data_IF_116101318465
#
_entry.id   IF_116101318465
#
_cell.length_a   1.000
_cell.length_b   1.000
_cell.length_c   1.000
_cell.angle_alpha   90.00
_cell.angle_beta   90.00
_cell.angle_gamma   90.00
#
_symmetry.space_group_name_H-M   'P 1'
#
loop_
_entity.id
_entity.type
_entity.pdbx_description
1 polymer ?
#
# COMPACT_ATOMS: atom_id res chain seq x y z
N UNK A 1 19.79 8.34 0.63
CA UNK A 1 18.60 6.79 0.67
C UNK A 1 17.94 7.38 -0.84
N UNK A 2 17.09 8.04 -0.90
CA UNK A 2 15.83 8.13 -1.86
C UNK A 2 16.97 8.11 -3.41
N UNK A 3 17.60 9.37 -3.42
CA UNK A 3 17.99 9.92 -4.25
C UNK A 3 19.46 8.40 -5.06
N UNK A 4 19.87 8.21 -4.05
CA UNK A 4 20.69 6.51 -4.09
C UNK A 4 19.67 5.46 -5.03
N UNK A 5 18.65 5.69 -4.85
CA UNK A 5 17.39 4.51 -5.12
C UNK A 5 17.67 4.51 -6.78
N UNK A 6 17.95 5.62 -7.27
CA UNK A 6 17.74 5.41 -8.87
C UNK A 6 19.14 5.19 -9.38
N UNK A 7 20.13 4.45 -8.81
CA UNK A 7 20.98 3.97 -9.68
C UNK A 7 20.77 2.01 -9.76
N UNK A 8 19.51 1.92 -8.52
CA UNK A 8 18.93 0.51 -9.37
C UNK A 8 18.12 0.71 -10.02
N UNK A 9 18.18 -0.41 -11.13
CA UNK A 9 17.16 -0.51 -12.35
C UNK A 9 15.59 -0.09 -11.93
N UNK A 10 15.19 -1.32 -10.96
CA UNK A 10 14.14 -1.47 -10.58
C UNK A 10 13.59 -0.28 -9.63
N UNK A 11 13.91 0.30 -8.88
CA UNK A 11 13.72 1.69 -8.74
C UNK A 11 13.71 2.59 -9.42
N UNK A 12 14.78 2.70 -10.66
CA UNK A 12 14.46 3.68 -11.38
C UNK A 12 13.30 3.45 -12.40
N UNK A 13 12.72 2.40 -12.60
CA UNK A 13 11.87 1.79 -13.46
C UNK A 13 10.51 2.17 -12.71
N UNK A 14 10.21 1.53 -11.54
CA UNK A 14 9.14 2.02 -10.58
C UNK A 14 8.90 3.89 -10.74
N UNK A 15 10.30 4.31 -10.40
CA UNK A 15 9.86 6.03 -10.41
C UNK A 15 9.51 6.16 -11.90
N UNK A 16 9.60 5.72 -13.12
CA UNK A 16 9.41 6.50 -14.21
C UNK A 16 7.40 5.98 -14.08
N UNK A 17 7.12 5.15 -13.71
CA UNK A 17 5.61 4.56 -13.78
C UNK A 17 5.33 5.17 -12.75
N UNK A 18 5.19 5.98 -11.63
CA UNK A 18 5.03 7.02 -10.62
C UNK A 18 4.71 8.12 -11.12
N UNK A 19 6.00 8.75 -11.86
CA UNK A 19 6.04 9.56 -12.68
C UNK A 19 4.93 9.85 -14.11
N UNK A 20 4.78 8.80 -15.08
CA UNK A 20 3.33 8.56 -15.57
C UNK A 20 2.18 8.54 -15.05
N UNK A 21 2.34 7.91 -13.79
CA UNK A 21 0.68 8.21 -13.14
C UNK A 21 0.06 9.28 -12.59
N UNK A 22 1.18 10.07 -12.03
CA UNK A 22 0.96 11.50 -11.72
C UNK A 22 0.51 12.29 -13.03
N UNK A 23 1.53 12.13 -13.76
CA UNK A 23 1.71 13.32 -15.40
C UNK A 23 -0.11 13.02 -16.25
N UNK A 24 -0.50 11.63 -16.19
CA UNK A 24 -1.58 11.18 -16.15
C UNK A 24 -3.29 11.39 -15.46
N UNK A 25 -2.55 11.50 -14.73
CA UNK A 25 -4.36 11.71 -13.41
C UNK A 25 -4.16 12.90 -13.07
N UNK A 26 -5.12 14.19 -13.57
CA UNK A 26 -5.72 15.69 -13.56
C UNK A 26 -5.50 16.30 -12.31
N UNK A 27 -4.10 16.27 -12.04
CA UNK A 27 -3.80 16.91 -10.45
C UNK A 27 -4.75 18.59 -10.31
N UNK A 28 -5.47 18.38 -9.26
CA UNK A 28 -5.27 19.34 -7.79
C UNK A 28 -6.39 17.91 -6.76
N UNK A 29 -6.86 16.90 -7.52
CA UNK A 29 -7.26 16.09 -6.24
C UNK A 29 -6.98 14.79 -6.11
N UNK A 30 -5.90 14.59 -6.75
CA UNK A 30 -5.54 12.88 -6.45
C UNK A 30 -4.01 12.80 -5.65
N UNK A 31 -4.11 12.98 -4.92
CA UNK A 31 -2.50 12.50 -3.93
C UNK A 31 -2.38 11.03 -4.54
N UNK A 32 -1.68 10.81 -4.58
CA UNK A 32 -1.24 9.37 -5.56
C UNK A 32 -0.51 8.69 -3.86
N UNK A 33 -0.99 7.40 -3.66
CA UNK A 33 -0.60 6.78 -2.43
C UNK A 33 -0.24 5.43 -3.16
N UNK A 34 0.91 4.40 -2.35
CA UNK A 34 0.95 3.49 -2.47
C UNK A 34 0.38 2.64 -1.98
N UNK A 35 -1.10 2.40 -1.73
CA UNK A 35 -2.13 1.76 -0.93
C UNK A 35 -1.65 -0.01 -1.20
N UNK A 36 -2.17 -0.39 -2.51
CA UNK A 36 -1.79 -2.07 -2.94
C UNK A 36 -0.07 -2.31 -2.32
N UNK A 37 1.28 -1.95 -2.47
CA UNK A 37 2.28 -1.94 -2.05
C UNK A 37 2.62 -1.97 -0.48
N UNK A 38 1.38 -0.92 0.37
CA UNK A 38 1.45 -1.30 1.60
C UNK A 38 0.57 -2.67 1.92
N UNK A 39 -0.10 -2.42 1.31
CA UNK A 39 -1.73 -4.15 1.48
C UNK A 39 -0.47 -5.23 1.18
N UNK A 40 0.35 -5.07 0.34
CA UNK A 40 1.40 -6.67 -0.33
C UNK A 40 2.60 -6.78 1.54
N UNK A 41 3.01 -5.44 1.40
CA UNK A 41 4.17 -5.57 2.56
C UNK A 41 3.88 -6.00 3.90
N UNK A 42 2.50 -6.01 4.12
CA UNK A 42 1.88 -6.70 5.32
C UNK A 42 2.04 -8.00 5.61
N UNK A 43 2.42 -9.34 4.41
CA UNK A 43 2.53 -10.03 4.78
C UNK A 43 4.03 -10.70 4.82
N UNK A 44 5.15 -9.49 4.60
CA UNK A 44 6.60 -9.43 5.15
C UNK A 44 6.85 -8.51 6.34
N UNK A 45 5.62 -8.26 7.00
CA UNK A 45 6.61 -7.18 7.83
C UNK A 45 5.20 -6.98 8.85
N UNK A 46 4.30 -8.14 9.14
CA UNK A 46 3.22 -7.98 10.05
C UNK A 46 3.52 -7.80 11.74
N UNK A 47 4.53 -7.96 12.03
CA UNK A 47 4.91 -7.87 13.40
C UNK A 47 5.46 -5.56 13.22
N UNK A 48 5.38 -5.50 12.12
CA UNK A 48 5.84 -3.82 12.17
C UNK A 48 4.25 -2.99 12.22
N UNK A 49 2.75 -3.54 11.46
CA UNK A 49 1.78 -3.16 11.55
C UNK A 49 1.17 -3.11 12.89
N UNK A 50 0.37 -1.83 12.88
CA UNK A 50 -0.38 -1.48 13.96
C UNK A 50 -1.86 -1.97 13.57
N UNK A 51 -2.42 -3.06 14.28
CA UNK A 51 -3.70 -4.05 13.81
C UNK A 51 -4.93 -3.78 15.19
N UNK A 52 -5.96 -3.32 14.47
CA UNK A 52 -7.09 -3.16 15.58
C UNK A 52 -7.98 -4.18 14.52
N UNK A 53 -8.48 -4.90 15.77
CA UNK A 53 -9.82 -5.87 15.79
C UNK A 53 -10.76 -4.45 16.04
N UNK A 54 -12.17 -4.28 14.95
CA UNK A 54 -12.92 -3.65 15.20
C UNK A 54 -14.65 -4.50 14.56
N UNK A 55 -15.66 -4.06 14.74
CA UNK A 55 -16.85 -4.40 13.85
C UNK A 55 -17.20 -3.51 12.90
N UNK A 56 -17.66 -4.12 10.99
CA UNK A 56 -17.73 -3.91 10.17
C UNK A 56 -18.38 -4.02 9.72
N UNK A 57 -19.66 -3.28 8.58
CA UNK A 57 -19.99 -3.96 7.86
C UNK A 57 -20.12 -2.73 6.38
N UNK A 58 -20.66 -3.13 5.43
CA UNK A 58 -20.56 -2.79 4.06
C UNK A 58 -21.89 -2.79 3.56
N UNK A 59 -22.39 -1.22 3.35
CA UNK A 59 -23.54 -0.75 2.93
C UNK A 59 -23.66 -1.21 1.26
N UNK A 60 -25.10 -1.99 1.11
CA UNK A 60 -24.87 -2.46 -0.23
C UNK A 60 -26.54 -1.85 -1.08
N UNK A 61 -26.95 -0.33 0.22
CA UNK A 61 -28.21 -0.20 -1.05
C UNK A 61 -27.82 1.61 -1.16
N UNK A 62 -28.08 2.28 -2.11
CA UNK A 62 -28.04 3.83 -2.27
C UNK A 62 -28.56 4.23 -1.18
N UNK A 63 -27.94 5.63 -1.39
CA UNK A 63 -26.63 6.35 -1.73
C UNK A 63 -25.50 6.02 -1.20
N UNK A 64 -25.12 5.27 -0.41
CA UNK A 64 -23.80 4.79 0.06
C UNK A 64 -23.44 3.18 -0.01
N UNK A 65 -23.99 2.71 -0.88
CA UNK A 65 -23.62 1.41 -1.86
C UNK A 65 -21.80 1.46 -2.05
N UNK A 66 -21.33 0.17 -1.18
CA UNK A 66 -20.03 0.42 -1.14
C UNK A 66 -19.08 0.72 -0.16
N UNK A 67 -19.46 1.74 0.95
CA UNK A 67 -19.05 2.75 1.93
C UNK A 67 -19.16 1.10 2.96
N UNK A 68 -17.54 1.20 3.37
CA UNK A 68 -16.93 0.52 5.15
C UNK A 68 -17.66 1.41 6.22
N UNK A 69 -18.54 0.96 6.98
CA UNK A 69 -18.57 1.49 8.11
C UNK A 69 -18.10 0.24 9.46
N UNK A 70 -18.30 1.36 10.36
CA UNK A 70 -17.90 1.01 11.77
C UNK A 70 -19.08 0.32 12.76
N UNK A 71 -19.67 -0.86 13.25
CA UNK A 71 -21.04 -1.00 13.37
C UNK A 71 -21.14 -1.83 13.98
N UNK A 72 -21.63 -2.30 15.36
CA UNK A 72 -22.08 -3.20 16.02
C UNK A 72 -23.31 -3.56 16.04
N UNK A 73 -23.39 -3.52 14.56
CA UNK A 73 -25.27 -4.16 14.45
C UNK A 73 -24.98 -5.79 13.91
N UNK A 74 -26.27 -6.40 13.92
CA UNK A 74 -25.90 -7.92 13.89
C UNK A 74 -25.67 -8.61 12.79
N UNK A 75 -25.02 -7.49 11.23
CA UNK A 75 -24.98 -7.63 10.32
C UNK A 75 -23.27 -7.35 9.99
N UNK A 76 -22.70 -6.70 11.10
CA UNK A 76 -21.45 -6.69 11.21
C UNK A 76 -20.79 -7.90 11.25
N UNK A 77 -19.55 -7.68 10.98
CA UNK A 77 -18.29 -8.83 11.14
C UNK A 77 -17.20 -8.23 11.59
N UNK A 78 -16.45 -8.95 12.37
CA UNK A 78 -15.27 -8.95 12.85
C UNK A 78 -14.21 -8.96 11.68
N UNK A 79 -13.35 -8.05 11.54
CA UNK A 79 -12.36 -7.66 10.97
C UNK A 79 -10.91 -6.58 11.59
N UNK A 80 -9.91 -6.95 10.76
CA UNK A 80 -8.72 -6.65 11.43
C UNK A 80 -8.69 -5.32 10.59
N UNK A 81 -8.18 -3.98 11.05
CA UNK A 81 -7.92 -2.76 10.47
C UNK A 81 -6.38 -2.49 10.60
N UNK A 82 -5.51 -2.35 9.41
CA UNK A 82 -4.46 -1.30 9.78
C UNK A 82 -4.50 0.37 10.21
N UNK A 83 -4.39 0.76 11.41
CA UNK A 83 -4.37 1.66 11.85
C UNK A 83 -2.56 2.58 12.07
N UNK A 84 -1.90 2.09 11.64
CA UNK A 84 -0.19 2.47 11.08
C UNK A 84 0.65 1.39 11.39
N UNK A 85 1.60 1.76 10.58
CA UNK A 85 3.15 1.29 10.37
C UNK A 85 4.20 2.04 10.46
N UNK A 86 4.75 1.24 11.45
CA UNK A 86 6.86 1.63 11.56
C UNK A 86 7.30 2.17 9.75
N UNK A 87 7.51 3.36 9.44
CA UNK A 87 7.76 3.88 8.39
C UNK A 87 8.79 3.38 7.57
N UNK A 88 9.82 3.49 9.33
CA UNK A 88 11.44 3.31 8.56
C UNK A 88 11.34 1.75 8.11
N UNK A 89 10.98 1.04 8.69
CA UNK A 89 10.84 -0.81 8.48
C UNK A 89 10.24 -0.74 6.97
N UNK A 90 9.31 -0.15 6.98
CA UNK A 90 8.45 0.00 5.45
C UNK A 90 9.65 0.73 4.76
N UNK A 91 10.10 1.76 4.89
CA UNK A 91 10.65 1.67 3.34
C UNK A 91 11.89 1.27 3.38
N UNK A 92 12.98 1.11 4.45
CA UNK A 92 13.89 -0.10 4.39
C UNK A 92 13.37 -1.31 3.67
N UNK A 93 12.55 -2.40 4.19
CA UNK A 93 12.05 -2.87 3.47
C UNK A 93 11.67 -2.80 1.78
N UNK A 94 10.62 -1.61 1.47
CA UNK A 94 10.82 -1.35 0.02
C UNK A 94 12.14 -1.25 -1.12
N UNK A 95 13.02 -0.64 -0.29
CA UNK A 95 14.33 -0.13 -0.50
C UNK A 95 15.27 -1.40 -0.87
N UNK A 96 15.31 -2.01 -0.20
CA UNK A 96 16.15 -3.86 -0.31
C UNK A 96 14.60 -4.57 -1.60
N UNK A 97 13.59 -4.21 -1.65
CA UNK A 97 13.28 -5.25 -2.65
C UNK A 97 13.77 -4.60 -3.60
N UNK A 98 13.31 -3.21 -4.00
CA UNK A 98 13.83 -2.65 -5.46
C UNK A 98 15.46 -2.44 -5.15
N UNK A 99 16.20 -3.02 -4.78
CA UNK A 99 18.30 -3.34 -4.69
C UNK A 99 17.61 -4.35 -5.84
N UNK A 100 17.15 -4.93 -5.76
CA UNK A 100 17.30 -6.45 -6.79
C UNK A 100 17.75 -6.44 -7.88
N UNK A 101 18.48 -6.67 -8.64
CA UNK A 101 19.19 -6.99 -9.68
C UNK A 101 17.94 -7.71 -10.20
N UNK A 102 17.44 -7.04 -11.84
CA UNK A 102 16.90 -7.27 -12.50
C UNK A 102 16.66 -8.57 -13.50
N UNK A 103 18.56 -8.66 -13.54
CA UNK A 103 18.66 -10.25 -14.56
C UNK A 103 18.74 -11.47 -13.57
N UNK A 104 18.67 -11.00 -12.49
CA UNK A 104 18.84 -12.16 -11.17
C UNK A 104 17.45 -12.64 -10.81
N UNK A 105 16.45 -11.94 -10.83
CA UNK A 105 14.83 -12.24 -10.76
C UNK A 105 14.13 -13.21 -12.28
N UNK A 106 15.03 -12.80 -13.13
CA UNK A 106 14.19 -13.85 -14.19
C UNK A 106 14.71 -14.93 -14.75
N UNK A 107 16.01 -15.07 -14.12
CA UNK A 107 17.00 -16.88 -14.22
C UNK A 107 16.52 -16.97 -12.77
N UNK A 108 15.67 -16.80 -12.13
CA UNK A 108 15.20 -17.85 -10.59
C UNK A 108 13.17 -18.00 -11.22
#
# INVERSE_FOLDING_TARGET
KFAEQATYELSNLAAQFWALTVDNIPSYHYIYYMWDILATSYLALEAHFVVEEVQAEVAIYPPNAGQTLLSDSIKSRKVKIITGVDKKVFYEYIFTQFRADFATLVEA
#
